data_IF_643200535524
#
_entry.id   IF_643200535524
#
_cell.length_a   1.000
_cell.length_b   1.000
_cell.length_c   1.000
_cell.angle_alpha   90.00
_cell.angle_beta   90.00
_cell.angle_gamma   90.00
#
_symmetry.space_group_name_H-M   'P 1'
#
loop_
_entity.id
_entity.type
_entity.pdbx_description
1 polymer ?
#
# COMPACT_ATOMS: atom_id res chain seq x y z
N UNK A 1 -17.71 -19.44 -13.38
CA UNK A 1 -19.02 -19.87 -12.95
C UNK A 1 -19.85 -18.45 -12.32
N UNK A 2 -20.85 -18.27 -12.59
CA UNK A 2 -21.88 -16.79 -12.54
C UNK A 2 -23.23 -17.35 -11.05
N UNK A 3 -22.87 -16.29 -10.54
CA UNK A 3 -24.07 -15.86 -9.37
C UNK A 3 -24.94 -14.69 -10.13
N UNK A 4 -26.53 -14.89 -10.36
CA UNK A 4 -27.38 -13.80 -9.98
C UNK A 4 -28.04 -14.25 -9.02
N UNK A 5 -28.01 -12.85 -8.56
CA UNK A 5 -28.92 -12.48 -7.33
C UNK A 5 -29.55 -11.12 -7.36
N UNK A 6 -31.18 -11.67 -6.45
CA UNK A 6 -31.85 -10.27 -6.82
C UNK A 6 -32.48 -9.96 -5.36
N UNK A 7 -32.31 -8.87 -5.07
CA UNK A 7 -32.83 -8.69 -3.44
C UNK A 7 -33.52 -7.66 -3.67
N UNK A 8 -34.85 -8.64 -2.74
CA UNK A 8 -36.06 -7.88 -2.50
C UNK A 8 -36.36 -6.69 -1.49
N UNK A 9 -36.35 -5.88 -1.56
CA UNK A 9 -36.20 -4.51 -0.64
C UNK A 9 -37.30 -4.70 -0.14
N UNK A 10 -37.72 -4.50 1.48
CA UNK A 10 -38.88 -3.79 2.03
C UNK A 10 -39.95 -2.52 1.40
N UNK A 11 -38.97 -2.12 0.87
CA UNK A 11 -39.81 -0.94 -0.04
C UNK A 11 -40.32 -1.53 -1.34
N UNK A 12 -40.58 -2.72 -1.94
CA UNK A 12 -40.96 -3.37 -2.98
C UNK A 12 -40.52 -3.07 -4.15
N UNK A 13 -38.89 -2.38 -4.35
CA UNK A 13 -37.90 -2.65 -5.30
C UNK A 13 -36.89 -3.89 -5.60
N UNK A 14 -36.99 -4.51 -6.78
CA UNK A 14 -35.55 -5.56 -6.92
C UNK A 14 -34.17 -5.10 -6.98
N UNK A 15 -33.34 -5.06 -6.57
CA UNK A 15 -31.73 -4.52 -6.19
C UNK A 15 -31.26 -5.83 -6.99
N UNK A 16 -30.87 -6.04 -8.54
CA UNK A 16 -29.88 -6.97 -9.59
C UNK A 16 -29.22 -6.74 -9.41
N UNK A 17 -27.98 -7.87 -8.46
CA UNK A 17 -26.33 -8.03 -8.55
C UNK A 17 -26.04 -9.09 -9.57
N UNK A 18 -25.32 -9.11 -10.02
CA UNK A 18 -24.57 -10.11 -11.03
C UNK A 18 -22.98 -10.56 -10.64
N UNK A 19 -22.34 -11.93 -10.55
CA UNK A 19 -20.54 -12.52 -10.03
C UNK A 19 -20.35 -12.92 -10.98
N UNK A 20 -19.52 -13.12 -11.96
CA UNK A 20 -19.02 -14.08 -12.50
C UNK A 20 -17.53 -14.26 -12.43
N UNK A 21 -16.90 -15.43 -11.75
CA UNK A 21 -15.87 -15.77 -11.60
C UNK A 21 -15.08 -16.77 -12.36
N UNK A 22 -13.74 -16.67 -13.11
CA UNK A 22 -13.15 -17.80 -13.71
C UNK A 22 -12.33 -18.60 -13.16
N UNK A 23 -12.93 -19.71 -13.04
CA UNK A 23 -11.91 -21.03 -12.03
C UNK A 23 -11.45 -21.55 -12.71
N UNK A 24 -10.01 -21.80 -13.16
CA UNK A 24 -9.25 -22.78 -14.07
C UNK A 24 -9.45 -24.43 -12.17
N UNK A 25 -9.95 -24.96 -12.69
CA UNK A 25 -10.35 -26.12 -11.79
C UNK A 25 -9.12 -27.28 -11.87
N UNK A 26 -8.79 -27.68 -13.47
CA UNK A 26 -8.09 -28.34 -13.88
C UNK A 26 -6.43 -27.73 -14.27
N UNK A 27 -5.48 -27.35 -13.29
CA UNK A 27 -4.01 -26.43 -13.19
C UNK A 27 -2.87 -27.54 -14.56
N UNK A 28 -2.98 -29.11 -14.14
CA UNK A 28 -2.06 -29.88 -14.28
C UNK A 28 -2.43 -30.43 -16.00
N UNK A 29 -3.25 -30.19 -16.74
CA UNK A 29 -3.68 -30.88 -17.82
C UNK A 29 -2.92 -30.06 -19.02
N UNK A 30 -2.11 -29.34 -19.11
CA UNK A 30 -1.86 -28.51 -19.89
C UNK A 30 -0.20 -28.85 -19.84
N UNK A 31 0.91 -28.41 -21.01
CA UNK A 31 2.62 -28.51 -20.96
C UNK A 31 2.70 -27.76 -19.78
N UNK A 32 1.84 -26.68 -19.78
CA UNK A 32 2.18 -24.98 -18.94
C UNK A 32 2.04 -25.27 -17.33
N UNK A 33 1.23 -26.99 -17.09
CA UNK A 33 1.36 -26.63 -15.55
C UNK A 33 2.56 -27.59 -15.15
N UNK A 34 3.40 -27.91 -15.89
CA UNK A 34 4.67 -28.02 -15.35
C UNK A 34 5.55 -27.23 -14.98
N UNK A 35 5.55 -26.17 -15.58
CA UNK A 35 6.03 -24.57 -15.29
C UNK A 35 5.32 -24.31 -14.41
N UNK A 36 4.37 -24.47 -13.87
CA UNK A 36 3.58 -23.87 -12.58
C UNK A 36 3.82 -24.44 -11.50
N UNK A 37 4.02 -25.70 -11.39
CA UNK A 37 4.27 -26.60 -10.18
C UNK A 37 5.71 -26.52 -10.13
N UNK A 38 6.98 -26.47 -10.72
CA UNK A 38 7.96 -25.90 -10.64
C UNK A 38 8.46 -24.84 -10.45
N UNK A 39 7.60 -23.73 -10.71
CA UNK A 39 7.44 -22.31 -9.92
C UNK A 39 6.46 -22.87 -8.29
N UNK A 40 5.78 -23.18 -7.88
CA UNK A 40 5.06 -23.44 -6.58
C UNK A 40 6.30 -24.03 -5.82
N UNK A 41 7.08 -25.05 -6.48
CA UNK A 41 8.47 -25.68 -5.57
C UNK A 41 9.10 -24.89 -5.46
N UNK A 42 9.19 -23.80 -6.39
CA UNK A 42 10.38 -22.60 -5.76
C UNK A 42 9.91 -22.01 -4.82
N UNK A 43 8.30 -21.54 -5.26
CA UNK A 43 8.05 -20.47 -3.85
C UNK A 43 7.78 -20.90 -1.98
N UNK A 44 7.40 -22.54 -2.77
CA UNK A 44 7.73 -23.48 -0.88
C UNK A 44 9.33 -23.28 -0.50
N UNK A 45 10.64 -23.47 -1.61
CA UNK A 45 11.99 -22.89 -1.21
C UNK A 45 12.20 -21.90 -0.42
N UNK A 46 11.60 -20.81 -1.68
CA UNK A 46 11.96 -18.94 -1.05
C UNK A 46 11.40 -18.82 0.31
N UNK A 47 9.83 -19.63 1.27
CA UNK A 47 9.11 -19.25 2.09
C UNK A 47 10.06 -19.62 3.15
N UNK A 48 10.50 -21.65 2.87
CA UNK A 48 11.40 -22.04 4.05
C UNK A 48 12.45 -20.74 4.11
N UNK A 49 13.27 -20.77 3.13
CA UNK A 49 14.74 -19.66 3.15
C UNK A 49 14.03 -18.47 3.64
N UNK A 50 12.97 -17.87 3.65
CA UNK A 50 12.50 -16.76 4.51
C UNK A 50 12.31 -17.20 6.20
N UNK A 51 11.55 -18.33 5.82
CA UNK A 51 11.64 -18.57 7.35
C UNK A 51 13.14 -18.53 8.50
N UNK A 52 13.89 -19.58 7.87
CA UNK A 52 15.55 -19.82 8.43
C UNK A 52 15.83 -18.22 8.78
N UNK A 53 15.84 -17.74 7.66
CA UNK A 53 16.50 -16.55 7.66
C UNK A 53 15.64 -15.40 8.89
N UNK A 54 14.51 -15.23 8.84
CA UNK A 54 13.95 -14.76 10.15
C UNK A 54 13.87 -15.24 11.24
N UNK A 55 14.25 -16.47 11.67
CA UNK A 55 14.73 -17.61 12.96
C UNK A 55 16.02 -16.51 13.28
N UNK A 56 17.06 -17.12 11.92
CA UNK A 56 18.33 -16.41 12.36
C UNK A 56 18.67 -14.95 12.76
N UNK A 57 17.07 -14.35 12.56
CA UNK A 57 17.39 -12.17 12.63
C UNK A 57 16.87 -12.40 14.15
N UNK A 58 15.97 -13.22 14.14
CA UNK A 58 15.43 -13.35 16.09
C UNK A 58 16.31 -13.73 16.90
N UNK A 59 17.07 -14.72 16.28
CA UNK A 59 18.25 -15.26 17.60
C UNK A 59 19.14 -14.68 17.54
N UNK A 60 19.95 -13.77 16.51
CA UNK A 60 20.99 -13.06 16.57
C UNK A 60 21.30 -11.21 17.36
N UNK A 61 19.40 -10.78 16.83
CA UNK A 61 19.00 -9.86 17.61
C UNK A 61 18.09 -9.39 19.00
N UNK A 62 17.84 -10.72 19.13
CA UNK A 62 16.78 -10.95 20.36
C UNK A 62 15.43 -9.94 20.78
N UNK A 63 15.28 -9.37 21.44
CA UNK A 63 14.69 -8.16 22.02
C UNK A 63 14.35 -6.93 21.35
N UNK A 64 15.71 -7.16 20.56
CA UNK A 64 15.83 -5.27 19.38
C UNK A 64 15.29 -5.90 18.51
N UNK A 65 14.95 -7.06 18.06
CA UNK A 65 14.16 -7.29 16.71
C UNK A 65 12.62 -6.71 16.55
N UNK A 66 12.41 -6.82 17.64
CA UNK A 66 11.03 -6.53 18.15
C UNK A 66 10.38 -5.03 17.85
N UNK A 67 11.62 -4.20 18.13
CA UNK A 67 11.94 -2.42 18.38
C UNK A 67 11.82 -1.97 16.70
N UNK A 68 12.10 -2.53 15.37
CA UNK A 68 12.34 -1.94 14.43
C UNK A 68 11.31 -2.53 13.52
N UNK A 69 10.72 -1.78 12.74
CA UNK A 69 9.38 -1.05 11.65
C UNK A 69 9.70 -2.31 10.83
N UNK A 70 10.92 -2.30 10.37
CA UNK A 70 11.28 -3.39 9.42
C UNK A 70 10.96 -4.99 9.60
N UNK A 71 11.52 -5.09 10.83
CA UNK A 71 10.97 -6.79 11.38
C UNK A 71 9.23 -6.92 11.79
N UNK A 72 8.16 -6.21 11.50
CA UNK A 72 7.63 -6.37 11.68
C UNK A 72 6.52 -6.51 10.18
N UNK A 73 7.16 -6.01 9.37
CA UNK A 73 7.06 -5.77 7.87
C UNK A 73 7.33 -7.20 7.19
N UNK A 74 8.75 -7.45 7.79
CA UNK A 74 9.17 -9.27 7.49
C UNK A 74 8.37 -10.53 8.05
N UNK A 75 8.05 -10.04 9.58
CA UNK A 75 6.93 -10.79 10.28
C UNK A 75 5.58 -11.29 9.22
N UNK A 76 4.93 -9.77 8.87
CA UNK A 76 3.42 -9.89 8.10
C UNK A 76 4.39 -10.84 6.81
N UNK A 77 4.83 -10.28 6.07
CA UNK A 77 4.99 -11.38 5.05
C UNK A 77 5.22 -12.65 4.95
N UNK A 78 5.93 -13.32 6.59
CA UNK A 78 5.98 -14.23 6.91
C UNK A 78 4.79 -15.07 6.63
N UNK A 79 4.04 -14.62 8.21
CA UNK A 79 2.22 -15.33 8.09
C UNK A 79 1.95 -15.12 6.66
N UNK A 80 1.41 -14.05 6.02
CA UNK A 80 0.63 -14.18 4.52
C UNK A 80 1.43 -15.42 3.52
N UNK A 81 2.84 -15.32 3.82
CA UNK A 81 3.01 -16.66 2.66
C UNK A 81 2.77 -17.97 3.03
N UNK A 82 2.45 -18.18 4.40
CA UNK A 82 1.81 -19.81 5.01
C UNK A 82 0.90 -19.59 4.86
N UNK A 83 -0.13 -18.54 4.70
CA UNK A 83 -1.46 -18.25 5.03
C UNK A 83 -1.92 -18.87 3.42
N UNK A 84 -0.72 -18.20 2.60
CA UNK A 84 -1.24 -18.55 1.09
C UNK A 84 -0.68 -19.84 0.72
N UNK A 85 0.17 -20.58 1.19
CA UNK A 85 0.71 -22.03 0.81
C UNK A 85 -0.51 -23.36 1.48
N UNK A 86 -1.15 -22.56 2.54
CA UNK A 86 -2.51 -23.41 3.20
C UNK A 86 -3.93 -23.24 2.41
N UNK A 87 -4.07 -22.10 2.11
CA UNK A 87 -5.14 -21.89 0.88
C UNK A 87 -4.82 -22.63 -0.50
N UNK A 88 -3.55 -22.55 -0.53
CA UNK A 88 -3.47 -23.57 -2.21
C UNK A 88 -3.74 -24.83 -1.95
N UNK A 89 -3.35 -24.96 -0.89
CA UNK A 89 -3.41 -26.87 -0.58
C UNK A 89 -4.94 -27.11 -0.54
N UNK A 90 -5.36 -26.42 0.46
CA UNK A 90 -6.87 -26.20 0.74
C UNK A 90 -7.73 -26.54 -1.00
N UNK A 91 -7.42 -25.33 -1.89
CA UNK A 91 -7.96 -25.45 -3.33
C UNK A 91 -7.72 -26.54 -3.72
N UNK A 92 -6.40 -26.96 -4.06
CA UNK A 92 -6.27 -28.26 -4.84
C UNK A 92 -6.66 -29.30 -4.00
N UNK A 93 -6.69 -29.83 -2.92
CA UNK A 93 -7.85 -31.08 -2.54
C UNK A 93 -9.42 -30.43 -2.72
N UNK A 94 -9.86 -29.66 -2.81
CA UNK A 94 -11.12 -28.99 -3.41
C UNK A 94 -11.52 -29.10 -4.81
N UNK A 95 -10.81 -28.97 -4.99
CA UNK A 95 -10.33 -29.35 -6.84
C UNK A 95 -10.34 -30.95 -7.04
N UNK A 96 -9.74 -31.19 -6.15
CA UNK A 96 -9.33 -33.24 -6.74
C UNK A 96 -10.98 -33.63 -6.44
N UNK A 97 -11.40 -33.47 -5.28
CA UNK A 97 -12.68 -33.58 -4.69
C UNK A 97 -14.00 -33.57 -5.46
N UNK A 98 -14.44 -32.51 -6.11
CA UNK A 98 -14.55 -31.79 -6.91
C UNK A 98 -14.55 -32.62 -8.53
N UNK A 99 -13.12 -32.87 -9.06
CA UNK A 99 -13.19 -33.47 -10.07
C UNK A 99 -13.49 -35.29 -10.03
N UNK A 100 -13.09 -35.73 -9.06
CA UNK A 100 -13.55 -36.79 -8.43
C UNK A 100 -15.24 -37.29 -8.55
N UNK A 101 -15.70 -36.36 -7.75
CA UNK A 101 -17.29 -36.61 -8.21
C UNK A 101 -18.00 -36.61 -9.03
N UNK A 102 -17.31 -35.74 -9.87
CA UNK A 102 -17.83 -35.52 -11.69
C UNK A 102 -17.33 -36.33 -12.31
N UNK A 103 -16.13 -36.79 -12.00
CA UNK A 103 -16.26 -38.52 -13.05
C UNK A 103 -17.13 -39.55 -12.64
N UNK A 104 -17.40 -39.45 -11.45
CA UNK A 104 -18.44 -40.71 -10.19
C UNK A 104 -19.95 -39.99 -10.76
N UNK A 105 -20.45 -38.86 -10.93
CA UNK A 105 -21.57 -38.74 -11.32
C UNK A 105 -21.85 -38.45 -12.93
N UNK A 106 -20.65 -38.92 -13.72
CA UNK A 106 -20.65 -38.64 -15.38
C UNK A 106 -21.16 -37.44 -15.92
N UNK A 107 -21.17 -36.05 -14.51
CA UNK A 107 -21.40 -35.06 -15.26
C UNK A 107 -22.95 -34.28 -14.49
N UNK A 108 -23.85 -35.83 -14.42
CA UNK A 108 -25.14 -35.53 -13.99
C UNK A 108 -25.28 -34.65 -12.57
N UNK A 109 -24.17 -34.76 -11.45
CA UNK A 109 -24.70 -34.46 -10.68
C UNK A 109 -24.18 -32.33 -10.15
N UNK A 110 -25.29 -31.61 -9.31
CA UNK A 110 -25.01 -30.38 -9.01
C UNK A 110 -23.92 -30.52 -8.33
N UNK A 111 -22.84 -30.22 -8.64
CA UNK A 111 -21.59 -29.47 -7.73
C UNK A 111 -21.58 -28.62 -7.07
N UNK A 112 -21.15 -28.10 -6.51
CA UNK A 112 -21.32 -27.06 -5.50
C UNK A 112 -19.96 -25.67 -5.50
N UNK A 113 -19.50 -25.46 -6.64
CA UNK A 113 -18.69 -24.67 -7.19
C UNK A 113 -18.44 -23.20 -5.74
N UNK A 114 -19.18 -23.26 -5.17
CA UNK A 114 -19.12 -21.65 -5.03
C UNK A 114 -17.83 -21.33 -3.45
N UNK A 115 -17.79 -22.66 -2.86
CA UNK A 115 -16.90 -22.77 -1.82
C UNK A 115 -15.54 -22.62 -2.70
N UNK A 116 -15.11 -23.45 -3.79
CA UNK A 116 -13.71 -23.17 -4.31
C UNK A 116 -13.65 -21.78 -4.42
N UNK A 117 -14.88 -21.51 -4.93
CA UNK A 117 -14.64 -19.76 -5.81
C UNK A 117 -14.35 -18.82 -4.77
N UNK A 118 -14.41 -19.08 -3.58
CA UNK A 118 -14.28 -18.15 -2.41
C UNK A 118 -12.92 -18.63 -2.16
N UNK A 119 -12.59 -20.00 -2.25
CA UNK A 119 -11.20 -20.14 -1.67
C UNK A 119 -10.16 -19.26 -2.41
N UNK A 120 -10.53 -19.56 -4.12
CA UNK A 120 -9.55 -18.97 -4.73
C UNK A 120 -9.72 -17.37 -4.79
N UNK A 121 -10.71 -16.64 -4.89
CA UNK A 121 -10.76 -15.39 -4.32
C UNK A 121 -9.72 -15.02 -3.20
N UNK A 122 -9.68 -15.70 -1.84
CA UNK A 122 -9.48 -15.26 -1.21
C UNK A 122 -7.59 -15.47 -1.27
N UNK A 123 -6.96 -16.76 -2.18
CA UNK A 123 -5.80 -16.81 -2.09
C UNK A 123 -5.48 -15.55 -3.20
N UNK A 124 -6.26 -15.08 -4.71
CA UNK A 124 -5.80 -14.35 -5.49
C UNK A 124 -5.98 -13.06 -4.11
N UNK A 125 -6.18 -12.56 -2.98
CA UNK A 125 -6.08 -11.30 -2.76
C UNK A 125 -4.74 -11.40 -1.53
N UNK A 126 -4.69 -12.68 -0.94
CA UNK A 126 -3.69 -13.20 -0.14
C UNK A 126 -2.26 -12.70 -0.88
N UNK A 127 -2.35 -13.43 -2.44
CA UNK A 127 -1.10 -13.42 -3.45
C UNK A 127 -0.64 -11.85 -3.77
N UNK A 128 -2.07 -11.09 -4.00
CA UNK A 128 -2.10 -9.24 -4.21
C UNK A 128 -1.50 -9.10 -3.17
N UNK A 129 -1.52 -9.26 -1.84
CA UNK A 129 -1.14 -8.42 -0.95
C UNK A 129 0.66 -8.53 -0.47
N UNK A 130 0.76 -9.80 -0.54
CA UNK A 130 2.61 -10.39 -0.98
C UNK A 130 2.76 -10.00 -1.72
N UNK A 131 2.15 -9.62 -2.88
CA UNK A 131 3.25 -8.51 -3.98
C UNK A 131 3.35 -7.62 -3.71
N UNK A 132 2.50 -7.00 -3.38
CA UNK A 132 3.27 -5.33 -2.70
C UNK A 132 3.40 -5.47 -1.77
N UNK A 133 3.58 -6.22 -0.57
CA UNK A 133 4.65 -6.41 0.26
C UNK A 133 6.31 -6.65 -0.15
N UNK A 134 6.24 -7.50 -0.81
CA UNK A 134 7.50 -7.81 -1.81
C UNK A 134 8.12 -6.65 -2.47
N UNK A 135 6.81 -5.71 -2.75
CA UNK A 135 7.42 -4.56 -3.42
C UNK A 135 7.97 -3.48 -2.59
N UNK A 136 7.36 -3.36 -1.71
CA UNK A 136 7.75 -2.47 -0.29
C UNK A 136 9.28 -3.17 -0.33
N UNK A 137 9.23 -4.49 0.33
CA UNK A 137 10.25 -4.73 0.38
C UNK A 137 11.43 -4.62 -0.35
N UNK A 138 11.40 -4.25 -2.15
CA UNK A 138 12.18 -4.72 -2.83
C UNK A 138 12.43 -2.73 -2.81
N UNK A 139 11.76 -2.19 -2.70
CA UNK A 139 12.25 -0.61 -2.93
C UNK A 139 12.94 -0.35 -1.39
N UNK A 140 13.21 -0.71 -0.21
CA UNK A 140 14.20 -0.96 1.01
C UNK A 140 15.62 -1.06 0.07
N UNK A 141 15.78 -1.95 -0.43
CA UNK A 141 16.65 -2.47 -1.61
C UNK A 141 17.49 -0.85 -2.12
N UNK A 142 16.24 -0.12 -2.87
CA UNK A 142 16.60 0.80 -3.93
C UNK A 142 17.15 1.52 -2.78
N UNK A 143 16.74 2.31 -1.83
CA UNK A 143 17.56 3.01 -0.70
C UNK A 143 19.06 3.27 -0.52
N UNK A 144 19.78 2.12 -1.12
CA UNK A 144 21.11 2.62 -1.43
C UNK A 144 21.84 3.71 -2.18
N UNK A 145 20.51 4.20 -3.38
CA UNK A 145 20.70 5.10 -4.14
C UNK A 145 20.59 6.50 -3.37
N UNK A 146 21.29 7.33 -3.25
CA UNK A 146 21.33 8.72 -2.66
C UNK A 146 20.16 9.61 -2.72
N UNK A 147 19.33 9.39 -3.93
CA UNK A 147 18.12 10.01 -4.45
C UNK A 147 17.12 9.34 -3.56
N UNK A 148 17.02 8.41 -3.91
CA UNK A 148 16.06 7.26 -2.67
C UNK A 148 16.08 7.46 -1.12
N UNK A 149 17.34 7.44 -1.25
CA UNK A 149 17.41 7.94 0.56
C UNK A 149 17.34 9.04 1.03
N UNK A 150 17.55 10.25 0.40
CA UNK A 150 16.94 11.73 0.43
C UNK A 150 15.36 11.55 1.11
N UNK A 151 14.83 10.80 -0.22
CA UNK A 151 13.21 10.70 -0.12
C UNK A 151 12.67 10.01 1.12
N UNK A 152 13.35 8.73 1.73
CA UNK A 152 13.02 7.88 2.67
C UNK A 152 13.48 8.68 3.94
N UNK A 153 14.34 10.02 4.18
CA UNK A 153 14.68 10.54 5.00
C UNK A 153 13.80 11.43 5.51
N UNK A 154 13.25 12.40 4.05
CA UNK A 154 12.03 13.17 4.36
C UNK A 154 11.21 13.00 4.82
N UNK A 155 11.11 11.49 4.29
CA UNK A 155 9.34 10.70 4.80
C UNK A 155 9.39 10.59 6.37
N UNK A 156 10.43 10.20 6.68
CA UNK A 156 10.75 10.21 8.28
C UNK A 156 11.05 11.30 9.23
N UNK A 157 11.49 12.33 8.49
CA UNK A 157 11.65 13.68 8.91
C UNK A 157 10.16 14.28 9.10
N UNK A 158 9.37 14.34 8.61
CA UNK A 158 8.22 15.14 8.37
C UNK A 158 6.81 13.97 9.28
N UNK A 159 7.01 12.25 9.33
CA UNK A 159 6.16 11.38 10.12
C UNK A 159 5.31 12.33 11.52
N UNK A 160 6.28 12.78 12.27
CA UNK A 160 5.49 13.29 13.11
C UNK A 160 4.37 14.53 12.93
N UNK A 161 4.88 15.34 11.78
CA UNK A 161 4.13 16.74 11.44
C UNK A 161 2.87 15.93 10.63
N UNK A 162 2.93 15.11 9.72
CA UNK A 162 1.88 14.26 8.89
C UNK A 162 1.10 13.73 9.86
N UNK A 163 1.43 12.86 10.91
CA UNK A 163 0.66 12.28 11.43
C UNK A 163 -0.49 13.32 12.31
N UNK A 164 -0.02 13.91 13.09
CA UNK A 164 -0.59 15.36 13.64
C UNK A 164 -1.16 15.81 12.68
N UNK A 165 -1.19 16.27 11.41
CA UNK A 165 -2.13 16.56 10.33
C UNK A 165 -2.79 15.48 9.80
N UNK A 166 -2.85 14.48 9.61
CA UNK A 166 -3.55 13.44 9.39
C UNK A 166 -4.63 13.00 9.96
N UNK A 167 -4.48 13.75 11.17
CA UNK A 167 -5.60 13.75 12.46
C UNK A 167 -6.79 14.79 12.09
N UNK A 168 -6.14 16.00 11.75
CA UNK A 168 -6.96 16.93 11.86
C UNK A 168 -7.65 16.54 10.66
N UNK A 169 -6.77 16.41 9.50
CA UNK A 169 -7.22 16.28 7.87
C UNK A 169 -9.02 14.88 8.23
N UNK A 170 -8.69 13.62 8.54
CA UNK A 170 -9.45 12.67 8.85
C UNK A 170 -10.65 13.08 9.60
N UNK A 171 -10.75 14.29 10.77
CA UNK A 171 -11.76 14.46 11.29
C UNK A 171 -12.46 16.14 10.74
N UNK A 172 -11.65 16.54 9.48
CA UNK A 172 -13.14 17.64 8.66
C UNK A 172 -12.91 16.55 7.35
N UNK A 173 -12.46 15.78 6.98
CA UNK A 173 -12.32 14.80 6.13
C UNK A 173 -14.33 14.36 6.49
N UNK A 174 -14.09 13.13 7.79
CA UNK A 174 -14.98 12.92 7.57
C UNK A 174 -16.39 13.86 8.69
N UNK A 175 -16.35 14.99 9.14
CA UNK A 175 -17.21 15.73 9.16
C UNK A 175 -18.12 16.14 8.05
N UNK A 176 -17.57 16.25 6.91
CA UNK A 176 -17.99 16.95 5.18
C UNK A 176 -18.42 15.45 5.16
N UNK A 177 -18.06 14.02 4.73
CA UNK A 177 -18.52 12.90 4.68
C UNK A 177 -19.80 12.33 5.09
N UNK A 178 -20.31 13.02 6.56
CA UNK A 178 -21.02 12.44 7.33
C UNK A 178 -22.50 13.35 6.88
N UNK A 179 -22.14 15.18 7.03
CA UNK A 179 -22.82 15.94 6.46
C UNK A 179 -23.32 15.41 4.88
N UNK A 180 -22.88 15.40 4.15
CA UNK A 180 -23.34 14.84 3.07
C UNK A 180 -24.37 13.46 2.87
N UNK A 181 -23.65 12.77 3.76
CA UNK A 181 -23.96 11.21 3.86
C UNK A 181 -25.59 11.61 4.05
N UNK A 182 -25.81 12.34 5.33
CA UNK A 182 -26.85 12.91 5.83
C UNK A 182 -27.84 13.67 5.14
N UNK A 183 -27.39 14.32 4.18
CA UNK A 183 -27.96 15.25 3.07
C UNK A 183 -28.72 14.33 1.80
N UNK A 184 -27.64 13.30 1.69
CA UNK A 184 -27.95 12.55 -0.41
C UNK A 184 -28.15 11.36 0.08
N UNK A 185 -28.01 10.84 1.43
CA UNK A 185 -28.31 9.59 1.48
C UNK A 185 -29.91 8.89 0.55
N UNK A 186 -31.06 9.40 0.65
CA UNK A 186 -31.97 8.57 0.11
C UNK A 186 -31.89 9.04 -1.18
N UNK A 187 -31.27 9.99 -1.94
CA UNK A 187 -31.78 10.35 -3.22
C UNK A 187 -30.31 10.03 -4.63
N UNK A 188 -29.25 9.75 -3.88
CA UNK A 188 -28.45 9.67 -4.44
C UNK A 188 -27.45 7.79 -4.57
N UNK A 189 -27.70 7.38 -4.97
CA UNK A 189 -27.05 5.62 -4.87
C UNK A 189 -25.69 5.82 -4.43
N UNK A 190 -24.80 7.00 -4.76
CA UNK A 190 -23.17 7.24 -4.46
C UNK A 190 -23.43 7.51 -3.28
N UNK A 191 -24.17 8.26 -2.04
CA UNK A 191 -24.19 8.52 -1.42
C UNK A 191 -25.31 7.63 0.02
N UNK A 192 -25.61 6.27 -0.57
CA UNK A 192 -26.67 5.65 0.04
C UNK A 192 -25.77 4.84 1.51
N UNK A 193 -24.50 4.75 1.38
CA UNK A 193 -23.83 3.95 2.63
C UNK A 193 -22.73 4.70 2.82
N UNK A 194 -22.35 4.52 3.72
CA UNK A 194 -20.78 5.66 4.84
C UNK A 194 -19.92 5.53 3.71
N UNK A 195 -19.72 4.37 3.51
CA UNK A 195 -18.40 3.98 2.76
C UNK A 195 -18.71 4.14 1.42
N UNK A 196 -19.82 4.44 1.08
CA UNK A 196 -19.68 5.31 -0.62
C UNK A 196 -19.75 6.04 -0.62
N UNK A 197 -20.48 7.01 0.56
CA UNK A 197 -20.36 8.52 0.49
C UNK A 197 -18.84 8.86 0.93
N UNK A 198 -18.04 8.30 1.92
CA UNK A 198 -16.72 8.02 2.03
C UNK A 198 -15.46 8.33 0.54
N UNK A 199 -16.10 6.92 -0.28
CA UNK A 199 -15.12 7.05 -2.26
C UNK A 199 -15.72 8.38 -2.37
N UNK A 200 -16.90 8.72 -2.28
CA UNK A 200 -17.17 10.09 -3.46
C UNK A 200 -17.24 11.11 -2.89
N UNK A 201 -16.99 11.35 -1.47
CA UNK A 201 -16.17 12.03 -1.09
C UNK A 201 -14.54 12.29 -1.58
N UNK A 202 -14.04 11.59 -1.65
CA UNK A 202 -12.69 10.73 -1.75
C UNK A 202 -12.40 11.47 -3.48
N UNK A 203 -13.17 10.84 -4.31
CA UNK A 203 -13.43 10.93 -5.68
C UNK A 203 -13.29 12.74 -5.89
N UNK A 204 -14.37 13.64 -4.94
CA UNK A 204 -14.54 14.53 -5.19
C UNK A 204 -13.58 15.58 -4.72
N UNK A 205 -12.92 14.98 -3.76
CA UNK A 205 -11.29 15.79 -3.29
C UNK A 205 -10.47 15.43 -4.56
N UNK A 206 -10.75 14.76 -5.21
CA UNK A 206 -9.48 14.57 -6.63
C UNK A 206 -10.26 15.20 -7.95
N UNK A 207 -11.53 15.72 -7.75
CA UNK A 207 -12.07 17.19 -8.72
C UNK A 207 -13.53 16.16 -9.32
N UNK A 208 -13.37 14.67 -9.03
CA UNK A 208 -14.75 14.03 -9.58
C UNK A 208 -15.93 13.87 -8.93
N UNK A 209 -16.62 14.96 -9.36
CA UNK A 209 -18.17 14.72 -8.29
C UNK A 209 -18.58 15.34 -9.86
N UNK A 210 -20.62 14.95 -9.23
CA UNK A 210 -21.16 15.78 -9.77
C UNK A 210 -22.08 16.75 -8.94
N UNK A 211 -21.73 18.02 -9.39
CA UNK A 211 -22.59 18.81 -8.66
C UNK A 211 -23.55 19.07 -9.09
N UNK A 212 -24.03 18.90 -9.97
CA UNK A 212 -25.96 19.08 -11.04
C UNK A 212 -26.87 18.04 -10.14
N UNK A 213 -26.42 16.93 -10.15
CA UNK A 213 -27.20 16.04 -9.34
C UNK A 213 -27.38 16.57 -7.96
N UNK A 214 -26.63 16.59 -6.89
CA UNK A 214 -26.06 17.01 -5.65
C UNK A 214 -26.98 18.31 -5.61
N UNK A 215 -26.96 19.35 -6.39
CA UNK A 215 -27.78 20.79 -5.99
C UNK A 215 -29.72 20.54 -6.30
N UNK A 216 -29.58 19.36 -7.31
CA UNK A 216 -31.28 19.26 -7.57
C UNK A 216 -31.42 18.30 -6.45
N UNK A 217 -31.02 17.75 -5.45
CA UNK A 217 -31.49 17.53 -4.07
C UNK A 217 -31.73 18.21 -2.95
N UNK A 218 -30.50 18.35 -2.54
CA UNK A 218 -30.90 19.90 -2.07
C UNK A 218 -30.02 21.12 -2.46
N UNK A 219 -30.29 22.32 -2.45
CA UNK A 219 -29.36 24.07 -2.52
C UNK A 219 -28.33 23.58 -0.86
N UNK A 220 -28.83 23.31 -0.30
CA UNK A 220 -27.56 23.22 1.01
C UNK A 220 -26.43 22.16 0.45
N UNK A 221 -27.06 21.04 0.08
CA UNK A 221 -25.79 20.40 -0.44
C UNK A 221 -25.09 20.97 -1.30
N UNK A 222 -24.91 22.12 -2.61
CA UNK A 222 -24.49 22.94 -3.04
C UNK A 222 -23.91 23.56 -2.88
N UNK A 223 -24.26 24.29 -1.68
CA UNK A 223 -23.69 25.36 -0.58
C UNK A 223 -22.35 24.95 0.48
N UNK A 224 -22.77 23.66 0.78
CA UNK A 224 -21.60 23.13 1.31
C UNK A 224 -20.41 22.10 0.51
N UNK A 225 -20.82 21.90 -0.09
CA UNK A 225 -20.18 21.56 -1.32
C UNK A 225 -18.99 22.86 -1.80
N UNK A 226 -19.55 24.16 -2.20
CA UNK A 226 -18.29 24.77 -2.30
C UNK A 226 -17.55 24.90 -1.05
N UNK A 227 -18.03 25.19 -0.16
CA UNK A 227 -16.89 25.14 1.38
C UNK A 227 -16.30 24.38 1.06
N UNK A 228 -16.56 22.74 1.38
CA UNK A 228 -15.75 21.41 1.20
C UNK A 228 -14.44 21.48 -0.20
N UNK A 229 -15.21 22.12 -0.97
CA UNK A 229 -13.84 22.35 -2.34
C UNK A 229 -13.04 22.79 -2.33
N UNK A 230 -13.04 24.65 -1.49
CA UNK A 230 -12.42 25.04 -1.03
C UNK A 230 -11.96 24.52 0.18
N UNK A 231 -12.19 24.21 0.96
CA UNK A 231 -11.34 23.79 2.39
C UNK A 231 -10.59 22.71 2.06
N UNK A 232 -11.18 21.36 1.37
CA UNK A 232 -10.42 19.97 1.05
C UNK A 232 -9.44 20.54 0.22
N UNK A 233 -9.69 21.05 -1.52
CA UNK A 233 -9.04 21.31 -2.70
C UNK A 233 -8.12 21.37 -2.42
N UNK A 234 -8.58 23.10 -1.90
CA UNK A 234 -7.14 24.37 -1.69
C UNK A 234 -6.29 24.20 -0.90
N UNK A 235 -7.24 24.58 0.84
CA UNK A 235 -6.33 24.84 1.95
C UNK A 235 -5.58 23.62 2.28
N UNK A 236 -6.14 22.08 2.52
CA UNK A 236 -5.96 21.03 3.33
C UNK A 236 -4.71 20.50 2.47
N UNK A 237 -4.62 20.31 0.79
CA UNK A 237 -3.72 19.83 -0.20
C UNK A 237 -2.46 21.02 0.03
N UNK A 238 -2.93 22.22 0.08
CA UNK A 238 -1.56 23.21 0.22
C UNK A 238 -0.78 22.94 1.94
N UNK A 239 -1.42 22.88 2.71
CA UNK A 239 -0.96 22.35 4.12
C UNK A 239 0.05 21.06 3.82
N UNK A 240 -0.27 20.05 3.18
CA UNK A 240 0.03 18.79 3.26
C UNK A 240 1.73 19.02 2.42
N UNK A 241 1.47 19.77 1.33
CA UNK A 241 2.50 19.60 0.51
C UNK A 241 3.46 21.13 0.77
N UNK A 242 3.12 21.71 1.76
CA UNK A 242 3.89 22.73 2.78
C UNK A 242 4.78 21.88 4.06
N UNK A 243 4.49 21.02 4.33
CA UNK A 243 4.76 20.04 5.05
C UNK A 243 5.60 19.70 4.78
N UNK A 244 5.28 18.90 3.79
CA UNK A 244 6.22 17.59 2.60
C UNK A 244 7.51 19.07 2.27
N UNK A 245 7.52 19.84 1.59
CA UNK A 245 8.08 20.26 1.04
C UNK A 245 9.23 21.07 1.85
N UNK A 246 9.10 21.92 3.44
CA UNK A 246 9.57 22.31 4.39
C UNK A 246 10.74 21.01 4.76
N UNK A 247 9.76 19.68 5.09
CA UNK A 247 10.92 18.38 5.76
C UNK A 247 12.07 18.32 4.34
N UNK A 248 11.74 18.61 2.96
CA UNK A 248 12.73 18.11 1.92
C UNK A 248 13.54 18.84 2.08
N UNK A 249 13.53 20.20 2.13
CA UNK A 249 14.35 21.37 2.34
C UNK A 249 15.24 21.41 3.43
N UNK A 250 14.99 20.71 4.50
CA UNK A 250 15.44 20.74 5.64
C UNK A 250 16.69 19.40 5.71
N UNK A 251 15.89 18.44 5.09
CA UNK A 251 17.05 17.15 4.57
C UNK A 251 18.01 17.47 3.65
N UNK A 252 17.34 18.04 2.55
CA UNK A 252 18.28 18.33 1.42
C UNK A 252 19.81 19.53 1.83
N UNK A 253 19.27 20.39 2.93
CA UNK A 253 20.02 21.34 3.82
C UNK A 253 21.22 20.60 4.69
N UNK A 254 20.69 19.55 5.08
CA UNK A 254 21.25 18.45 6.19
C UNK A 254 22.31 17.85 5.11
N UNK A 255 21.63 17.12 4.30
CA UNK A 255 22.80 16.41 3.35
C UNK A 255 23.84 17.30 2.51
N UNK A 256 23.85 18.72 2.18
CA UNK A 256 24.82 19.33 1.77
C UNK A 256 25.56 20.04 3.07
N UNK A 257 25.23 20.44 4.38
CA UNK A 257 26.18 20.33 4.98
C UNK A 257 27.16 19.39 5.57
N UNK A 258 26.47 18.39 5.29
CA UNK A 258 27.78 17.10 5.67
C UNK A 258 28.48 16.64 4.67
N UNK A 259 28.03 17.17 3.42
CA UNK A 259 28.82 17.14 2.17
C UNK A 259 30.04 18.39 1.88
N UNK A 260 29.98 19.78 2.69
CA UNK A 260 30.80 20.23 2.51
C UNK A 260 32.01 20.05 3.77
N UNK A 261 31.20 19.35 5.40
CA UNK A 261 32.61 19.00 5.97
C UNK A 261 33.99 17.63 5.75
N UNK A 262 32.46 17.18 5.00
CA UNK A 262 33.60 16.20 4.48
C UNK A 262 34.70 16.49 3.59
N UNK A 263 34.70 17.68 2.72
CA UNK A 263 35.67 18.31 1.80
C UNK A 263 37.15 18.26 2.68
N UNK A 264 38.23 17.74 2.66
CA UNK A 264 39.32 18.41 3.30
C UNK A 264 39.64 19.87 2.92
N UNK A 265 39.58 20.55 4.42
CA UNK A 265 39.84 22.05 4.56
C UNK A 265 41.24 22.37 3.31
N UNK A 266 41.01 23.10 1.91
CA UNK A 266 41.95 23.73 1.68
C UNK A 266 43.01 24.71 2.33
N UNK A 267 43.82 24.20 2.49
CA UNK A 267 45.06 24.65 3.36
C UNK A 267 44.74 25.70 4.86
N UNK A 268 45.28 24.79 5.56
CA UNK A 268 46.07 25.81 6.74
C UNK A 268 46.90 25.58 6.26
N UNK A 269 47.33 27.13 5.17
CA UNK A 269 48.43 27.07 4.60
C UNK A 269 49.63 27.72 6.21
N UNK A 270 50.14 26.66 6.45
CA UNK A 270 51.22 26.86 7.58
C UNK A 270 51.74 28.23 7.44
N UNK A 271 52.18 29.33 7.73
CA UNK A 271 52.54 30.29 7.31
C UNK A 271 53.87 30.38 7.94
N UNK A 272 54.21 29.68 9.00
CA UNK A 272 55.79 29.09 9.56
C UNK A 272 56.52 28.83 8.98
N UNK A 273 56.10 28.02 7.90
CA UNK A 273 56.91 26.92 6.88
C UNK A 273 57.36 28.08 6.20
N UNK A 274 56.99 29.20 5.44
CA UNK A 274 57.01 30.08 4.07
C UNK A 274 58.44 30.90 5.24
N UNK A 275 57.88 31.34 6.01
CA UNK A 275 59.20 32.68 6.90
C UNK A 275 60.04 31.79 7.31
N UNK A 276 60.10 30.02 7.44
CA UNK A 276 61.75 29.78 7.61
C UNK A 276 62.35 29.49 6.22
N UNK A 277 61.28 29.26 5.36
CA UNK A 277 62.15 29.03 3.77
C UNK A 277 62.55 30.13 3.35
N UNK A 278 61.72 31.57 3.83
CA UNK A 278 62.54 32.82 3.38
C UNK A 278 63.72 33.10 4.76
N UNK A 279 63.87 33.13 5.68
CA UNK A 279 64.81 33.00 6.86
C UNK A 279 66.29 32.27 6.50
N UNK A 280 66.04 30.84 5.48
CA UNK A 280 67.00 29.91 4.91
C UNK A 280 67.84 30.90 3.96
N UNK A 281 67.58 31.73 3.14
CA UNK A 281 67.83 31.94 1.63
C UNK A 281 68.84 33.38 1.78
N UNK A 282 69.07 33.90 2.80
CA UNK A 282 69.44 35.67 3.14
C UNK A 282 70.84 35.32 3.79
N UNK A 283 71.38 33.89 4.41
CA UNK A 283 72.24 33.69 4.37
C UNK A 283 73.63 32.95 3.61
N UNK A 284 73.51 32.81 2.52
CA UNK A 284 74.12 32.29 1.13
C UNK A 284 73.96 33.56 -0.05
N UNK A 285 74.16 34.31 -0.11
CA UNK A 285 74.45 35.12 -0.29
C UNK A 285 74.92 36.66 -0.07
#
# INVERSE_FOLDING_TARGET
>A
MGRVLAEFVPGGGIVPSWRMDGIRLLQYHTSFGLFVLVCEGVFCLFTLHFTFKFLQNICKQGKRFFHSYWSYVEAFSLVISYSAVALYVLRTIEANRIAEKFQETHGNGYIRMQYVAIIDEAFGYLVAILTFTATISFLKLLRFNRRIGVLSATMRQCYNDLWGYAVVFIVLFNAFCMMFFLLLNKNLPEWRNYVSAFESCFSAMLGKFDFYSMRQVHILAGVIFFFFAISMSFIMINILLTIIIKAFEQVRWFSLATATQQRPRPGTFNKNRVSKLEAGNIQQE
#
